data_IF_701580777200
#
_entry.id   IF_701580777200
#
_cell.length_a   1.000
_cell.length_b   1.000
_cell.length_c   1.000
_cell.angle_alpha   90.00
_cell.angle_beta   90.00
_cell.angle_gamma   90.00
#
_symmetry.space_group_name_H-M   'P 1'
#
loop_
_entity.id
_entity.type
_entity.pdbx_description
1 polymer ?
#
# COMPACT_ATOMS: atom_id res chain seq x y z
N UNK A 1 -4.90 1.25 10.46
CA UNK A 1 -5.79 2.32 9.50
C UNK A 1 -7.23 1.01 9.07
N UNK A 2 -8.35 1.14 8.77
CA UNK A 2 -8.91 0.37 7.88
C UNK A 2 -8.51 0.62 6.30
N UNK A 3 -8.48 -0.61 5.81
CA UNK A 3 -8.49 -0.77 4.32
C UNK A 3 -9.96 0.48 3.30
N UNK A 4 -10.61 0.51 4.26
CA UNK A 4 -11.76 1.65 3.46
C UNK A 4 -11.14 3.17 3.84
N UNK A 5 -10.57 3.44 4.67
CA UNK A 5 -10.12 4.94 5.03
C UNK A 5 -9.25 4.79 4.28
N UNK A 6 -8.12 4.12 3.67
CA UNK A 6 -7.34 4.73 2.33
C UNK A 6 -7.58 4.84 1.16
N UNK A 7 -8.54 3.30 0.86
CA UNK A 7 -9.39 3.66 -0.56
C UNK A 7 -10.26 5.18 -0.25
N UNK A 8 -10.80 6.11 0.62
CA UNK A 8 -11.24 7.48 0.87
C UNK A 8 -9.91 8.41 0.05
N UNK A 9 -9.15 8.13 1.07
CA UNK A 9 -7.71 9.05 0.85
C UNK A 9 -6.94 9.05 -0.33
N UNK A 10 -6.82 7.65 -1.23
CA UNK A 10 -6.56 7.75 -2.71
C UNK A 10 -7.20 8.13 -3.79
N UNK A 11 -9.06 8.16 -2.90
CA UNK A 11 -9.83 8.78 -4.21
C UNK A 11 -9.27 10.38 -4.32
N UNK A 12 -8.72 11.07 -3.21
CA UNK A 12 -8.90 12.24 -3.33
C UNK A 12 -7.32 12.69 -3.41
N UNK A 13 -6.73 12.30 -4.03
CA UNK A 13 -4.94 12.72 -4.21
C UNK A 13 -5.00 12.49 -5.47
N UNK A 14 -4.30 13.66 -6.23
CA UNK A 14 -4.04 13.79 -7.00
C UNK A 14 -2.93 12.97 -7.26
N UNK A 15 -1.67 13.70 -6.85
CA UNK A 15 -0.66 12.21 -6.32
C UNK A 15 -0.10 11.64 -5.46
N UNK A 16 0.02 10.43 -5.20
CA UNK A 16 0.47 9.19 -4.28
C UNK A 16 1.81 9.10 -4.48
N UNK A 17 2.78 10.08 -3.68
CA UNK A 17 4.34 8.97 -2.73
C UNK A 17 4.00 7.88 -1.91
N UNK A 18 5.27 7.10 -2.06
CA UNK A 18 5.62 6.42 -0.90
C UNK A 18 6.62 6.27 -0.93
N UNK A 19 7.52 6.37 0.58
CA UNK A 19 8.30 6.73 1.00
C UNK A 19 8.63 5.44 2.12
N UNK A 20 10.21 4.86 1.34
CA UNK A 20 10.78 4.07 1.93
C UNK A 20 11.22 4.08 3.30
N UNK A 21 11.50 2.82 4.50
CA UNK A 21 12.44 3.56 5.34
C UNK A 21 13.09 3.91 5.35
N UNK A 22 14.34 3.99 4.36
CA UNK A 22 15.50 4.47 4.43
C UNK A 22 15.34 6.16 3.60
N UNK A 23 14.09 6.54 3.94
CA UNK A 23 13.22 8.05 3.61
C UNK A 23 13.67 8.20 2.40
N UNK A 24 13.91 7.47 1.44
CA UNK A 24 13.83 7.67 -0.70
C UNK A 24 12.91 7.43 -0.56
N UNK A 25 12.11 8.32 -1.57
CA UNK A 25 10.62 8.49 -2.38
C UNK A 25 10.88 6.95 -3.37
N UNK A 26 9.62 6.45 -3.98
CA UNK A 26 9.52 5.53 -4.59
C UNK A 26 9.35 6.72 -6.25
N UNK A 27 10.02 6.24 -7.12
CA UNK A 27 9.96 6.85 -8.55
C UNK A 27 8.16 7.27 -8.68
N UNK A 28 7.99 8.21 -9.18
CA UNK A 28 6.63 8.44 -9.59
C UNK A 28 5.39 7.44 -10.43
N UNK A 29 6.60 6.66 -11.17
CA UNK A 29 6.59 5.75 -12.14
C UNK A 29 6.49 4.29 -11.84
N UNK A 30 5.50 4.13 -10.78
CA UNK A 30 5.73 2.68 -10.39
C UNK A 30 4.11 2.30 -10.56
N UNK A 31 3.75 1.05 -10.52
CA UNK A 31 2.67 -0.20 -10.35
C UNK A 31 2.46 -0.70 -9.19
N UNK A 32 1.03 -0.79 -8.66
CA UNK A 32 1.08 -1.81 -7.72
C UNK A 32 0.61 -2.84 -8.26
N UNK A 33 1.71 -3.93 -7.90
CA UNK A 33 1.23 -5.01 -8.89
C UNK A 33 0.32 -6.50 -8.29
N UNK A 34 0.94 -6.07 -6.66
CA UNK A 34 0.02 -7.23 -5.65
C UNK A 34 -0.36 -6.29 -4.27
N UNK A 35 -1.46 -6.68 -3.51
CA UNK A 35 -2.22 -6.11 -2.55
C UNK A 35 -1.98 -7.47 -1.37
N UNK A 36 -1.34 -7.43 -0.46
CA UNK A 36 -1.48 -8.44 0.48
C UNK A 36 -1.74 -7.98 1.63
N UNK A 37 -2.72 -9.09 2.59
CA UNK A 37 -3.15 -8.79 3.79
C UNK A 37 -2.83 -9.92 4.86
N UNK A 38 -1.54 -9.33 5.74
CA UNK A 38 -1.28 -9.97 7.05
C UNK A 38 -2.22 -9.72 8.39
N UNK A 39 -2.63 -10.93 8.41
CA UNK A 39 -3.32 -10.83 9.75
C UNK A 39 -2.39 -12.40 11.04
N UNK A 40 -1.86 -11.54 12.34
CA UNK A 40 -1.00 -12.25 12.81
C UNK A 40 -1.91 -12.08 14.70
N UNK A 41 -2.77 -13.52 14.81
CA UNK A 41 -3.02 -13.73 15.87
C UNK A 41 -1.94 -14.51 17.47
N UNK A 42 -1.26 -13.81 18.05
CA UNK A 42 -0.20 -14.68 19.35
C UNK A 42 -0.91 -14.14 20.07
N UNK A 43 -0.16 -14.60 21.14
CA UNK A 43 -0.02 -14.22 22.81
C UNK A 43 0.80 -14.02 22.63
N UNK A 44 1.39 -12.84 23.28
CA UNK A 44 2.98 -12.59 24.13
C UNK A 44 3.72 -13.10 25.31
N UNK A 45 4.80 -13.54 26.11
CA UNK A 45 5.03 -14.20 26.60
C UNK A 45 4.75 -13.25 28.43
N UNK A 46 3.62 -12.11 28.24
CA UNK A 46 2.82 -11.91 29.30
C UNK A 46 1.54 -12.20 29.13
N UNK A 47 1.31 -13.32 28.29
CA UNK A 47 -0.03 -14.02 27.62
C UNK A 47 -1.15 -13.13 27.56
N UNK A 48 -0.82 -12.02 26.89
CA UNK A 48 -1.73 -11.33 26.52
C UNK A 48 -2.11 -11.21 25.19
N UNK A 49 -3.25 -11.52 24.61
CA UNK A 49 -3.54 -11.58 23.47
C UNK A 49 -3.14 -10.47 22.13
N UNK A 50 -2.90 -10.45 21.63
CA UNK A 50 -2.25 -9.47 19.95
C UNK A 50 -2.99 -10.01 19.07
N UNK A 51 -3.73 -8.53 18.06
CA UNK A 51 -4.08 -8.95 16.90
C UNK A 51 -3.51 -7.89 16.28
N UNK A 52 -3.01 -8.28 14.92
CA UNK A 52 -1.78 -7.28 13.91
C UNK A 52 -2.86 -7.63 12.49
N UNK A 53 -3.28 -6.52 11.94
CA UNK A 53 -3.47 -6.49 10.28
C UNK A 53 -3.06 -5.51 9.96
N UNK A 54 -1.99 -5.99 8.77
CA UNK A 54 -0.99 -5.36 8.24
C UNK A 54 -1.62 -5.43 6.65
N UNK A 55 -1.89 -4.24 5.82
CA UNK A 55 -1.72 -4.23 4.38
C UNK A 55 -0.21 -4.07 3.97
N UNK A 56 0.11 -4.87 3.07
CA UNK A 56 1.59 -4.75 2.09
C UNK A 56 1.12 -4.54 0.85
N UNK A 57 1.81 -3.74 0.40
CA UNK A 57 1.84 -3.09 -0.98
C UNK A 57 3.28 -3.40 -1.81
N UNK A 58 2.97 -4.13 -3.32
CA UNK A 58 4.16 -4.72 -3.88
C UNK A 58 4.29 -3.38 -5.17
N UNK A 59 5.39 -3.16 -5.18
CA UNK A 59 5.48 -1.58 -5.98
C UNK A 59 6.61 -2.14 -6.78
N UNK A 60 6.03 -2.02 -8.49
CA UNK A 60 7.37 -2.09 -9.11
C UNK A 60 7.58 -1.26 -10.45
N UNK A 61 8.71 -0.75 -10.58
CA UNK A 61 9.00 0.33 -10.86
C UNK A 61 9.76 -0.52 -12.12
N UNK A 62 8.76 -0.31 -13.04
CA UNK A 62 8.92 -0.27 -14.87
C UNK A 62 9.76 0.84 -15.54
N UNK A 63 10.34 0.48 -16.50
CA UNK A 63 11.44 1.54 -17.10
C UNK A 63 10.55 2.13 -18.32
N UNK A 64 9.00 1.78 -18.24
CA UNK A 64 8.79 2.05 -19.35
C UNK A 64 7.81 3.42 -18.77
N UNK A 65 8.53 4.72 -19.58
CA UNK A 65 8.00 6.15 -19.24
C UNK A 65 6.55 6.39 -20.06
N UNK A 66 5.68 5.46 -20.46
CA UNK A 66 4.53 5.80 -21.64
C UNK A 66 3.07 5.51 -21.19
N UNK A 67 3.27 4.98 -20.07
CA UNK A 67 1.76 4.54 -18.98
C UNK A 67 1.65 5.51 -18.10
N UNK A 68 0.65 6.68 -18.37
CA UNK A 68 0.07 7.22 -17.04
C UNK A 68 -1.12 6.51 -17.07
N UNK A 69 -0.98 6.25 -15.37
CA UNK A 69 -1.92 5.57 -13.98
C UNK A 69 -2.93 6.53 -14.20
N UNK A 70 -3.73 6.38 -15.20
CA UNK A 70 -5.04 7.68 -14.69
C UNK A 70 -5.75 6.56 -13.28
N UNK A 71 -5.84 7.89 -12.04
CA UNK A 71 -6.62 6.89 -10.62
C UNK A 71 -7.76 6.13 -10.89
N UNK A 72 -8.82 6.57 -11.69
CA UNK A 72 -9.72 5.71 -12.16
C UNK A 72 -9.38 4.32 -12.77
N UNK A 73 -8.31 3.75 -12.87
CA UNK A 73 -7.92 2.13 -13.41
C UNK A 73 -7.14 1.31 -12.12
N UNK A 74 -7.38 2.05 -11.54
CA UNK A 74 -6.71 1.55 -9.78
C UNK A 74 -7.68 0.57 -9.78
N UNK A 75 -7.74 -0.97 -9.80
CA UNK A 75 -7.87 -2.16 -9.35
C UNK A 75 -8.52 -2.71 -7.78
N UNK A 76 -8.20 -1.81 -6.75
CA UNK A 76 -8.53 -1.81 -5.58
C UNK A 76 -10.23 -1.35 -5.47
N UNK A 77 -11.03 -2.14 -6.49
CA UNK A 77 -12.36 -2.45 -6.18
C UNK A 77 -12.73 -2.58 -4.23
#
# INVERSE_FOLDING_TARGET
MKLSEIKLILRKLDVIGFLLPNNTLVPKHFHITEVGKTTKHFIDCGGTVRKEEVINFQLWNANDYNHRLHPENSWIS
#
